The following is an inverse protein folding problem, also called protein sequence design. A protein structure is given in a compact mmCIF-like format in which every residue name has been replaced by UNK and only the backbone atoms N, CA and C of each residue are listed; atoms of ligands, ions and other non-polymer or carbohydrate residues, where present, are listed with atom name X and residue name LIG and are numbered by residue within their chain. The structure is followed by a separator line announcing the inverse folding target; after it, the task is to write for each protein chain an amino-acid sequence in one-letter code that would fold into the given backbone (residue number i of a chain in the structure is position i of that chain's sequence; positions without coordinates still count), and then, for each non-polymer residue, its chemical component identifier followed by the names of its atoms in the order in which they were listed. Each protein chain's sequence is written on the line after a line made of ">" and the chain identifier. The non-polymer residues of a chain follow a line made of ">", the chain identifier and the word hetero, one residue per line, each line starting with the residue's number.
data_IF_405234186431
#
_entry.id   IF_405234186431
#
_cell.length_a   1.000
_cell.length_b   1.000
_cell.length_c   1.000
_cell.angle_alpha   90.00
_cell.angle_beta   90.00
_cell.angle_gamma   90.00
#
_symmetry.space_group_name_H-M   'P 1'
#
loop_
_entity.id
_entity.type
_entity.pdbx_description
1 polymer ?
#
# COMPACT_ATOMS: atom_id res chain seq x y z
N UNK A 1 13.69 -0.84 -0.59
CA UNK A 1 12.71 -1.51 -0.22
C UNK A 1 12.96 -1.46 1.39
N UNK A 2 14.18 -2.07 1.89
CA UNK A 2 14.33 -2.00 3.17
C UNK A 2 13.49 -1.05 4.05
N UNK A 3 14.51 -0.03 3.79
CA UNK A 3 14.55 1.50 4.46
C UNK A 3 13.12 1.62 4.26
N UNK A 4 11.72 1.49 3.79
CA UNK A 4 10.76 1.72 3.41
C UNK A 4 9.80 1.33 4.28
N UNK A 5 10.00 -0.50 4.73
CA UNK A 5 9.39 -1.15 4.96
C UNK A 5 10.20 -0.94 6.54
N UNK A 6 11.20 -0.85 7.48
CA UNK A 6 11.24 -0.12 8.63
C UNK A 6 10.43 1.36 8.45
N UNK A 7 10.43 1.72 7.82
CA UNK A 7 9.54 2.93 8.58
C UNK A 7 8.05 2.73 8.52
N UNK A 8 7.78 2.36 7.19
CA UNK A 8 6.36 2.17 7.59
C UNK A 8 5.51 0.90 9.00
N UNK A 9 6.75 -0.05 9.33
CA UNK A 9 6.55 -0.65 10.30
C UNK A 9 6.42 -0.16 11.73
N UNK A 10 7.30 0.85 11.66
CA UNK A 10 7.56 1.65 12.67
C UNK A 10 6.39 2.53 13.09
N UNK A 11 5.46 3.36 11.54
CA UNK A 11 4.32 3.94 11.75
C UNK A 11 3.59 3.80 12.04
N UNK A 12 3.25 2.20 11.31
CA UNK A 12 1.96 1.21 11.60
C UNK A 12 2.03 1.03 13.19
N UNK A 13 2.98 0.33 13.78
CA UNK A 13 2.81 0.21 15.30
C UNK A 13 2.61 1.72 16.36
N UNK A 14 3.29 2.73 15.99
CA UNK A 14 2.90 3.95 16.56
C UNK A 14 1.39 3.86 16.40
N UNK A 15 0.71 3.92 15.50
CA UNK A 15 -0.50 4.54 14.38
C UNK A 15 -1.50 3.67 15.83
N UNK A 16 -1.23 2.06 15.19
CA UNK A 16 -2.12 1.06 16.61
C UNK A 16 -2.05 1.79 17.81
N UNK A 17 -1.23 1.82 18.85
CA UNK A 17 -0.87 2.36 20.06
C UNK A 17 -1.67 3.48 20.06
N UNK A 18 -1.42 4.66 19.14
CA UNK A 18 -2.50 5.65 19.78
C UNK A 18 -4.04 5.63 19.11
N UNK A 19 -4.35 4.85 18.88
CA UNK A 19 -5.74 4.33 18.17
C UNK A 19 -6.51 5.09 17.18
N UNK A 20 -5.55 5.09 16.11
CA UNK A 20 -5.39 5.78 14.78
C UNK A 20 -6.04 4.71 13.87
N UNK A 21 -7.14 4.96 12.95
CA UNK A 21 -7.71 3.76 12.41
C UNK A 21 -7.40 3.83 10.92
N UNK A 22 -6.71 4.81 10.55
CA UNK A 22 -6.09 4.93 9.07
C UNK A 22 -4.72 5.69 8.85
N UNK A 23 -3.87 5.02 7.89
CA UNK A 23 -2.69 5.39 7.41
C UNK A 23 -2.71 5.21 5.64
N UNK A 24 -2.05 6.21 5.41
CA UNK A 24 -2.20 6.36 3.94
C UNK A 24 -0.44 6.62 3.36
N UNK A 25 -0.10 5.93 2.23
CA UNK A 25 1.22 5.77 2.00
C UNK A 25 0.83 6.22 0.70
N UNK A 26 1.85 6.75 -0.13
CA UNK A 26 1.40 7.23 -1.36
C UNK A 26 3.33 7.28 -2.29
N UNK A 27 3.34 6.35 -3.65
CA UNK A 27 4.47 6.15 -4.05
C UNK A 27 4.42 6.93 -5.37
N UNK A 28 5.29 8.37 -5.78
CA UNK A 28 5.12 9.03 -6.63
C UNK A 28 6.58 8.13 -8.06
N UNK A 29 5.97 8.26 -9.31
CA UNK A 29 7.17 8.57 -10.63
C UNK A 29 6.57 9.37 -11.32
N UNK A 30 7.19 9.45 -12.35
CA UNK A 30 6.97 10.51 -13.74
C UNK A 30 5.86 10.51 -13.99
N UNK A 31 5.86 8.95 -14.60
CA UNK A 31 4.23 8.25 -15.13
C UNK A 31 3.56 7.33 -14.45
N UNK A 32 3.96 7.67 -13.61
CA UNK A 32 2.67 6.52 -12.68
C UNK A 32 2.55 5.78 -12.87
N UNK A 33 3.06 4.78 -13.75
CA UNK A 33 2.93 3.23 -14.40
C UNK A 33 3.40 2.27 -14.13
N UNK A 34 5.43 2.62 -13.48
CA UNK A 34 6.11 1.11 -12.98
C UNK A 34 6.49 1.38 -11.77
N UNK A 35 7.48 2.43 -11.17
CA UNK A 35 8.07 2.14 -10.09
C UNK A 35 6.85 2.85 -8.99
N UNK A 36 6.27 3.66 -8.93
CA UNK A 36 5.14 3.81 -7.95
C UNK A 36 4.43 2.49 -7.87
N UNK A 37 3.99 1.75 -9.26
CA UNK A 37 3.50 0.63 -9.15
C UNK A 37 3.93 -0.20 -8.24
N UNK A 38 5.34 -0.49 -8.59
CA UNK A 38 6.02 -1.82 -7.55
C UNK A 38 6.19 -1.60 -6.26
N UNK A 39 6.63 -0.33 -5.84
CA UNK A 39 6.88 -0.25 -4.83
C UNK A 39 5.68 -0.14 -4.17
N UNK A 40 4.33 0.25 -4.76
CA UNK A 40 2.98 -0.29 -4.08
C UNK A 40 2.25 -1.76 -3.48
N UNK A 41 2.95 -2.03 -4.38
CA UNK A 41 2.65 -3.51 -4.29
C UNK A 41 3.71 -4.54 -3.60
N UNK A 42 5.10 -4.42 -3.69
CA UNK A 42 5.49 -4.51 -2.11
C UNK A 42 5.72 -4.29 -1.07
N UNK A 43 5.19 -3.04 -1.19
CA UNK A 43 4.97 -2.42 0.27
C UNK A 43 3.38 -3.43 0.90
N UNK A 44 2.41 -3.38 0.21
CA UNK A 44 1.13 -4.11 -0.23
C UNK A 44 1.49 -4.93 0.34
N UNK A 45 2.33 -6.26 -0.47
CA UNK A 45 2.69 -7.63 0.31
C UNK A 45 3.02 -7.84 1.55
N UNK A 46 4.13 -6.96 1.95
CA UNK A 46 5.16 -7.05 3.06
C UNK A 46 3.75 -6.87 4.25
N UNK A 47 3.05 -5.99 3.92
CA UNK A 47 1.86 -5.40 5.14
C UNK A 47 0.68 -6.72 5.15
N UNK A 48 0.13 -6.79 4.27
CA UNK A 48 -0.47 -8.00 4.34
C UNK A 48 0.06 -9.54 5.07
N UNK A 49 -1.23 -9.85 5.92
CA UNK A 49 -1.15 -11.12 6.81
C UNK A 49 -0.69 -10.63 8.25
N UNK A 50 -0.64 -9.40 8.06
CA UNK A 50 -0.13 -8.62 9.70
C UNK A 50 -1.58 -8.83 10.77
N UNK A 51 -1.47 -8.99 11.43
CA UNK A 51 -2.98 -9.00 12.45
C UNK A 51 -3.41 -7.50 12.47
N UNK A 52 -4.76 -7.19 12.67
CA UNK A 52 -5.20 -5.86 12.59
C UNK A 52 -4.67 -4.58 11.54
N UNK A 53 -4.70 -5.06 10.83
CA UNK A 53 -3.86 -4.15 9.71
C UNK A 53 -4.69 -4.70 7.77
N UNK A 54 -5.59 -3.92 7.95
CA UNK A 54 -6.36 -4.35 6.32
C UNK A 54 -5.46 -3.16 5.29
N UNK A 55 -5.14 -3.75 3.99
CA UNK A 55 -4.42 -2.96 3.21
C UNK A 55 -5.02 -3.11 1.71
N UNK A 56 -5.45 -1.74 1.42
CA UNK A 56 -6.29 -1.13 0.13
C UNK A 56 -5.16 -0.48 -0.51
N UNK A 57 -4.53 -0.39 -1.98
CA UNK A 57 -3.80 -0.50 -2.79
C UNK A 57 -4.77 0.42 -3.98
N UNK A 58 -4.40 1.50 -4.66
CA UNK A 58 -4.82 1.95 -5.89
C UNK A 58 -3.46 2.77 -6.68
N UNK A 59 -3.49 2.35 -7.61
CA UNK A 59 -2.58 2.56 -8.55
C UNK A 59 -3.94 4.09 -9.53
N UNK A 60 -3.50 4.95 -8.97
CA UNK A 60 -4.33 6.43 -9.86
C UNK A 60 -3.93 5.98 -11.13
N UNK A 61 -2.90 6.23 -12.17
CA UNK A 61 -2.49 6.60 -12.89
C UNK A 61 -3.20 5.30 -13.77
N UNK A 62 -3.09 3.90 -13.74
CA UNK A 62 -3.40 2.84 -14.22
C UNK A 62 -5.08 2.71 -14.04
N UNK A 63 -5.51 3.08 -13.09
CA UNK A 63 -7.11 3.17 -12.67
C UNK A 63 -7.60 4.47 -14.19
N UNK A 64 -6.73 5.53 -13.92
CA UNK A 64 -7.18 6.62 -15.28
C UNK A 64 -7.47 5.78 -17.05
N UNK A 65 -6.31 4.79 -16.96
CA UNK A 65 -6.17 4.21 -18.30
C UNK A 65 -6.93 3.15 -18.25
N UNK A 66 -8.22 2.62 -17.63
CA UNK A 66 -8.76 1.44 -17.79
C UNK A 66 -8.46 0.19 -17.37
N UNK A 67 -7.39 0.50 -17.00
CA UNK A 67 -6.76 -1.49 -16.15
C UNK A 67 -6.88 -1.32 -14.75
N UNK A 68 -8.10 -1.73 -14.68
CA UNK A 68 -8.84 -2.74 -13.32
C UNK A 68 -8.38 -4.06 -13.18
N UNK A 69 -7.82 -4.34 -13.34
CA UNK A 69 -7.06 -5.72 -13.18
C UNK A 69 -5.99 -5.76 -12.11
N UNK A 70 -4.99 -4.47 -12.24
CA UNK A 70 -4.07 -4.97 -11.04
C UNK A 70 -4.38 -4.72 -9.42
N UNK A 71 -5.18 -4.19 -9.14
CA UNK A 71 -5.31 -3.97 -7.64
C UNK A 71 -6.62 -4.85 -7.29
N UNK A 72 -7.04 -5.95 -7.04
CA UNK A 72 -8.03 -6.78 -6.02
C UNK A 72 -7.01 -7.79 -5.21
N UNK A 73 -6.33 -7.53 -4.50
CA UNK A 73 -5.96 -7.90 -3.37
C UNK A 73 -7.69 -8.17 -2.46
N UNK A 74 -7.80 -9.39 -2.77
CA UNK A 74 -9.61 -10.46 -2.11
C UNK A 74 -9.71 -9.30 -0.54
N UNK A 75 -11.05 -8.74 -1.57
CA UNK A 75 -12.23 -8.59 -0.59
C UNK A 75 -12.91 -10.49 -0.16
N UNK A 76 -12.21 -10.61 0.35
CA UNK A 76 -12.58 -12.06 1.67
C UNK A 76 -13.20 -11.72 2.50
N UNK A 77 -15.09 -11.70 2.17
CA UNK A 77 -16.04 -12.15 3.21
C UNK A 77 -15.25 -13.38 3.49
#
# INVERSE_FOLDING_TARGET
>A
LASVFTLIDATVQNYQQRGFKNLMVSFGCTGGQHRSVYLAEQLAKHLRGRSGVEVVVRHIELEQLGMLHAVVGHLAK
#
